data_IF_147602949120
#
_entry.id   IF_147602949120
#
_cell.length_a   1.000
_cell.length_b   1.000
_cell.length_c   1.000
_cell.angle_alpha   90.00
_cell.angle_beta   90.00
_cell.angle_gamma   90.00
#
_symmetry.space_group_name_H-M   'P 1'
#
loop_
_entity.id
_entity.type
_entity.pdbx_description
1 polymer ?
#
# COMPACT_ATOMS: atom_id res chain seq x y z
N UNK A 1 -3.93 27.85 -6.38
CA UNK A 1 -3.45 26.65 -5.79
C UNK A 1 -2.62 25.73 -6.56
N UNK A 2 -1.37 24.76 -6.64
CA UNK A 2 -1.11 24.26 -7.32
C UNK A 2 -1.77 22.97 -7.12
N UNK A 3 -2.65 22.24 -8.12
CA UNK A 3 -3.06 20.62 -7.65
C UNK A 3 -1.79 19.95 -7.29
N UNK A 4 -1.91 18.61 -6.16
CA UNK A 4 -0.66 18.29 -6.13
C UNK A 4 -0.46 17.07 -7.39
N UNK A 5 1.12 16.90 -7.97
CA UNK A 5 1.11 15.92 -8.76
C UNK A 5 1.11 14.67 -8.34
N UNK A 6 -0.12 13.81 -8.88
CA UNK A 6 0.11 12.40 -8.71
C UNK A 6 1.53 11.38 -9.13
N UNK A 7 0.93 10.35 -8.56
CA UNK A 7 2.13 8.96 -9.04
C UNK A 7 2.01 7.74 -8.97
N UNK A 8 1.98 6.91 -9.43
CA UNK A 8 1.94 5.64 -9.70
C UNK A 8 2.20 4.60 -8.44
N UNK A 9 2.41 4.58 -6.98
CA UNK A 9 2.74 3.92 -6.27
C UNK A 9 2.47 2.67 -6.25
N UNK A 10 3.52 1.49 -6.74
CA UNK A 10 3.75 -0.04 -6.59
C UNK A 10 3.91 -0.57 -5.68
N UNK A 11 3.52 -1.85 -5.28
CA UNK A 11 3.96 -2.72 -4.07
C UNK A 11 3.66 -3.83 -4.41
N UNK A 12 4.05 -4.39 -3.07
CA UNK A 12 3.28 -5.91 -3.10
C UNK A 12 3.26 -6.51 -1.38
N UNK A 13 2.37 -7.24 -1.39
CA UNK A 13 1.93 -7.66 0.28
C UNK A 13 2.26 -8.92 0.26
N UNK A 14 2.89 -9.06 1.55
CA UNK A 14 3.36 -10.42 1.74
C UNK A 14 3.07 -10.78 2.86
N UNK A 15 2.88 -11.76 3.70
CA UNK A 15 2.84 -12.96 4.99
C UNK A 15 4.02 -12.77 5.19
N UNK A 16 3.76 -12.80 6.92
CA UNK A 16 5.30 -13.12 7.49
C UNK A 16 6.19 -14.45 7.39
N UNK A 17 5.69 -15.35 6.47
CA UNK A 17 6.18 -16.82 5.56
C UNK A 17 6.93 -15.95 4.13
N UNK A 18 6.55 -14.61 3.76
CA UNK A 18 7.35 -14.34 2.67
C UNK A 18 6.45 -14.42 0.81
N UNK A 19 5.04 -14.89 1.31
CA UNK A 19 4.10 -15.41 0.80
C UNK A 19 3.40 -14.20 0.17
N UNK A 20 2.95 -14.71 -1.35
CA UNK A 20 1.78 -13.25 -1.63
C UNK A 20 0.45 -13.39 -1.05
N UNK A 21 0.16 -12.18 -0.93
CA UNK A 21 -1.29 -12.14 -0.54
C UNK A 21 -2.27 -11.83 -1.12
N UNK A 22 -2.95 -12.06 -2.07
CA UNK A 22 -4.15 -12.12 -2.62
C UNK A 22 -5.20 -11.62 -1.79
N UNK A 23 -5.84 -10.55 -2.64
CA UNK A 23 -7.35 -9.95 -2.43
C UNK A 23 -7.16 -9.04 -0.28
N UNK A 24 -6.03 -8.22 -0.68
CA UNK A 24 -5.64 -7.55 0.61
C UNK A 24 -5.81 -5.91 0.26
N UNK A 25 -6.90 -4.87 1.29
CA UNK A 25 -7.48 -3.53 0.81
C UNK A 25 -5.86 -2.85 1.30
N UNK A 26 -5.53 -2.24 -0.01
CA UNK A 26 -4.35 -1.34 0.59
C UNK A 26 -5.03 0.49 0.46
N UNK A 27 -4.66 0.83 1.46
CA UNK A 27 -5.26 2.53 1.14
C UNK A 27 -4.55 3.19 1.98
N UNK A 28 -4.24 4.88 1.60
CA UNK A 28 -3.77 5.74 2.64
C UNK A 28 -4.97 5.59 3.59
N UNK A 29 -4.16 6.01 4.73
CA UNK A 29 -4.90 6.34 5.91
C UNK A 29 -5.57 7.81 6.03
N UNK A 30 -4.93 8.57 5.39
CA UNK A 30 -5.67 9.97 5.17
C UNK A 30 -6.98 9.99 3.91
N UNK A 31 -6.57 9.37 3.27
CA UNK A 31 -7.65 8.70 2.51
C UNK A 31 -8.31 7.31 2.53
N UNK A 32 -9.21 7.01 3.31
CA UNK A 32 -9.44 5.82 3.22
C UNK A 32 -10.65 5.31 2.20
N UNK A 33 -11.57 6.28 1.23
CA UNK A 33 -11.88 5.93 0.28
C UNK A 33 -11.00 5.55 -0.87
N UNK A 34 -10.25 6.00 -1.07
CA UNK A 34 -8.75 5.49 -1.94
C UNK A 34 -8.50 3.85 -1.81
N UNK A 35 -9.19 2.58 -2.12
CA UNK A 35 -9.04 1.34 -1.69
C UNK A 35 -8.78 0.90 -3.05
N UNK A 36 -7.44 -0.12 -3.32
CA UNK A 36 -7.14 -0.74 -4.63
C UNK A 36 -6.91 -2.44 -3.30
N UNK A 37 -7.44 -3.10 -4.59
CA UNK A 37 -7.10 -4.95 -3.72
C UNK A 37 -6.08 -5.43 -4.56
N UNK A 38 -5.10 -6.09 -3.71
CA UNK A 38 -3.76 -6.94 -4.70
C UNK A 38 -4.39 -8.45 -5.52
N UNK A 39 -3.68 -8.08 -6.23
CA UNK A 39 -3.73 -9.20 -7.38
C UNK A 39 -3.18 -10.32 -6.43
N UNK A 40 -2.88 -11.79 -7.56
CA UNK A 40 -3.19 -13.37 -7.10
C UNK A 40 -2.09 -13.57 -6.62
N UNK A 41 -0.74 -12.11 -7.40
CA UNK A 41 0.57 -12.33 -6.86
C UNK A 41 0.78 -11.07 -5.73
N UNK A 42 0.24 -10.77 -4.92
CA UNK A 42 -0.15 -9.60 -4.13
C UNK A 42 0.46 -8.54 -4.13
N UNK A 43 0.11 -7.87 -5.48
CA UNK A 43 0.79 -6.62 -6.05
C UNK A 43 -0.44 -5.94 -6.12
N UNK A 44 -0.05 -4.77 -5.44
CA UNK A 44 -1.39 -3.27 -6.00
C UNK A 44 -0.68 -1.94 -6.73
N UNK A 45 -1.25 -1.28 -7.11
CA UNK A 45 -1.00 -0.17 -7.74
C UNK A 45 -1.97 1.10 -7.19
N UNK A 46 -1.36 2.06 -6.44
CA UNK A 46 -2.23 3.29 -6.00
C UNK A 46 -1.96 4.88 -5.98
N UNK A 47 -2.88 5.40 -7.10
CA UNK A 47 -2.28 6.94 -6.91
C UNK A 47 -2.05 7.63 -5.54
N UNK A 48 -1.09 8.52 -5.45
CA UNK A 48 -0.22 8.89 -4.45
C UNK A 48 -0.25 10.43 -4.46
N UNK A 49 -0.17 11.57 -3.83
CA UNK A 49 1.11 12.68 -3.88
C UNK A 49 2.22 12.31 -4.03
N UNK A 50 2.90 13.11 -4.98
CA UNK A 50 4.35 12.94 -5.29
C UNK A 50 5.02 13.58 -4.00
N UNK A 51 6.38 12.82 -3.62
CA UNK A 51 6.79 13.35 -2.87
C UNK A 51 6.57 13.66 -1.32
N UNK A 52 5.38 13.26 -1.00
CA UNK A 52 4.81 13.51 0.61
C UNK A 52 4.99 12.37 0.94
N UNK A 53 5.39 12.36 2.14
CA UNK A 53 4.94 10.74 3.19
C UNK A 53 4.05 10.69 3.48
N UNK A 54 3.56 9.60 3.07
CA UNK A 54 2.69 8.95 3.25
C UNK A 54 2.11 7.89 4.01
N UNK A 55 1.48 7.32 5.39
CA UNK A 55 1.00 5.49 5.96
C UNK A 55 -0.06 5.29 4.75
N UNK A 56 0.17 3.66 4.54
CA UNK A 56 -0.65 3.29 3.99
C UNK A 56 -1.19 2.38 5.19
N UNK A 57 -2.36 1.22 5.24
CA UNK A 57 -2.85 0.51 5.60
C UNK A 57 -3.39 -0.62 5.25
N UNK A 58 -2.78 -1.82 5.15
CA UNK A 58 -3.10 -3.05 4.74
C UNK A 58 -4.18 -3.98 5.33
N UNK A 59 -5.19 -4.20 5.21
CA UNK A 59 -6.42 -4.75 5.58
C UNK A 59 -6.61 -6.09 5.18
N UNK A 60 -6.01 -7.16 5.86
CA UNK A 60 -6.72 -8.35 5.08
C UNK A 60 -7.92 -9.22 5.89
N UNK A 61 -9.15 -9.41 5.69
CA UNK A 61 -10.20 -10.62 6.69
C UNK A 61 -9.63 -11.37 7.26
N UNK A 62 -9.45 -11.82 8.46
CA UNK A 62 -9.27 -13.19 9.16
C UNK A 62 -7.73 -13.40 9.09
N UNK A 63 -6.89 -12.04 8.32
CA UNK A 63 -4.74 -12.35 8.45
C UNK A 63 -4.59 -11.44 9.41
N UNK A 64 -5.62 -9.71 9.49
CA UNK A 64 -5.16 -8.88 10.22
C UNK A 64 -5.07 -7.98 9.54
N UNK A 65 -4.06 -7.17 9.95
CA UNK A 65 -3.62 -5.75 9.19
C UNK A 65 -2.40 -5.02 9.78
N UNK A 66 -1.74 -4.60 8.58
CA UNK A 66 -0.65 -3.53 8.64
C UNK A 66 -0.57 -2.31 8.72
N UNK A 67 0.76 -1.56 8.97
CA UNK A 67 0.67 -0.23 8.45
C UNK A 67 2.05 0.08 8.26
N UNK A 68 2.10 0.92 6.95
CA UNK A 68 3.80 1.16 6.61
C UNK A 68 3.76 2.69 6.25
N UNK A 69 4.58 3.17 6.54
CA UNK A 69 4.78 4.29 6.30
C UNK A 69 5.66 4.97 4.95
N UNK A 70 5.44 5.52 3.99
CA UNK A 70 6.03 5.01 2.95
C UNK A 70 6.60 6.68 2.72
N UNK A 71 7.78 7.01 2.86
CA UNK A 71 8.31 8.51 2.59
C UNK A 71 8.42 8.84 1.07
N UNK A 72 8.42 10.40 0.38
CA UNK A 72 8.17 10.68 -0.58
C UNK A 72 9.14 10.01 -1.92
N UNK A 73 10.70 9.67 -1.09
CA UNK A 73 11.44 8.73 -1.82
C UNK A 73 11.83 7.34 -2.30
N UNK A 74 10.46 6.77 -1.26
CA UNK A 74 10.76 4.83 -1.16
C UNK A 74 10.80 4.59 -2.37
N UNK A 75 11.97 3.50 -2.69
CA UNK A 75 12.28 2.86 -3.57
C UNK A 75 11.25 2.12 -3.87
N UNK A 76 10.73 2.04 -5.07
CA UNK A 76 9.14 0.92 -6.03
C UNK A 76 10.42 -0.31 -6.07
N UNK A 77 9.59 -0.76 -6.09
CA UNK A 77 8.15 -1.39 -5.11
C UNK A 77 8.08 -1.56 -4.10
N UNK A 78 7.15 -1.01 -3.11
CA UNK A 78 6.84 -1.12 -1.80
C UNK A 78 6.86 -2.49 -1.08
N UNK A 79 7.38 -2.99 -0.44
CA UNK A 79 7.16 -4.03 0.46
C UNK A 79 6.31 -3.74 1.63
N UNK A 80 4.59 -4.35 1.71
CA UNK A 80 3.69 -4.67 2.95
C UNK A 80 3.73 -6.31 3.32
N UNK A 81 4.36 -6.11 4.75
CA UNK A 81 3.94 -7.84 5.21
C UNK A 81 2.74 -7.34 6.67
N UNK A 82 2.06 -8.23 6.03
CA UNK A 82 0.69 -7.96 6.90
C UNK A 82 1.23 -8.76 8.42
N UNK A 83 0.75 -7.99 9.54
CA UNK A 83 0.92 -8.22 11.07
C UNK A 83 2.05 -8.00 11.44
N UNK A 84 2.84 -7.10 10.74
CA UNK A 84 3.94 -6.26 11.64
C UNK A 84 3.46 -4.82 11.34
#
# INVERSE_FOLDING_TARGET
>A
MAEPKLVCLTGVVLNPEGRPCPGVCVFPTTNTHQVVVTDAQGNFQLQVPAQTALSLQADCFGLGSSRVTIDGHTPQPVHIVLGR
#
